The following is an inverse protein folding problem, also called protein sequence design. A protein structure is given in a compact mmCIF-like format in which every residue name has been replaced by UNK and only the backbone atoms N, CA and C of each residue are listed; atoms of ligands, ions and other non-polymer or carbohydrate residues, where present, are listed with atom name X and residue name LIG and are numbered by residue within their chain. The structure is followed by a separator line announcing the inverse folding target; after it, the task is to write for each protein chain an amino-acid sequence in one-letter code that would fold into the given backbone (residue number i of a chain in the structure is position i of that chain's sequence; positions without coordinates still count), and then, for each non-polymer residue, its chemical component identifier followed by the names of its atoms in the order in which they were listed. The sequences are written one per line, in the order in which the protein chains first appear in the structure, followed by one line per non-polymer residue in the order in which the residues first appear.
data_IF_574525124462
#
_entry.id   IF_574525124462
#
_cell.length_a   1.000
_cell.length_b   1.000
_cell.length_c   1.000
_cell.angle_alpha   90.00
_cell.angle_beta   90.00
_cell.angle_gamma   90.00
#
_symmetry.space_group_name_H-M   'P 1'
#
loop_
_entity.id
_entity.type
_entity.pdbx_description
1 polymer ?
#
# COMPACT_ATOMS: atom_id res chain seq x y z
N UNK A 1 -10.25 4.20 -13.39
CA UNK A 1 -9.88 5.01 -12.99
C UNK A 1 -8.31 5.17 -12.48
N UNK A 2 -7.94 6.02 -13.04
CA UNK A 2 -6.59 6.05 -12.94
C UNK A 2 -6.05 7.28 -12.20
N UNK A 3 -5.65 6.80 -10.54
CA UNK A 3 -5.17 7.56 -10.00
C UNK A 3 -3.59 8.31 -10.34
N UNK A 4 -3.45 9.64 -9.62
CA UNK A 4 -2.22 10.25 -9.98
C UNK A 4 -1.08 9.56 -10.39
N UNK A 5 -0.07 9.72 -10.73
CA UNK A 5 0.80 8.68 -11.15
C UNK A 5 2.14 8.60 -10.06
N UNK A 6 1.96 10.16 -9.80
CA UNK A 6 3.18 10.59 -8.45
C UNK A 6 2.61 9.81 -7.29
N UNK A 7 1.31 10.35 -6.27
CA UNK A 7 0.98 9.20 -5.81
C UNK A 7 0.93 7.74 -5.90
N UNK A 8 1.31 7.00 -6.80
CA UNK A 8 1.87 5.95 -6.69
C UNK A 8 3.15 5.50 -6.67
N UNK A 9 3.91 6.11 -7.54
CA UNK A 9 4.93 6.53 -7.17
C UNK A 9 5.73 6.49 -5.83
N UNK A 10 5.62 7.05 -5.05
CA UNK A 10 5.41 7.71 -3.43
C UNK A 10 5.13 6.49 -2.27
N UNK A 11 3.61 5.74 -3.00
CA UNK A 11 3.54 4.63 -2.46
C UNK A 11 4.62 4.20 -2.67
N UNK A 12 4.84 3.48 -3.90
CA UNK A 12 6.23 2.47 -4.37
C UNK A 12 7.40 2.55 -3.26
N UNK A 13 7.69 3.72 -3.79
CA UNK A 13 9.01 4.57 -2.84
C UNK A 13 9.11 4.27 -1.04
N UNK A 14 8.05 4.21 -0.69
CA UNK A 14 7.61 4.57 0.97
C UNK A 14 7.59 2.68 0.97
N UNK A 15 6.78 1.85 0.80
CA UNK A 15 7.02 0.60 0.53
C UNK A 15 8.78 -0.41 0.73
N UNK A 16 9.40 0.94 -0.46
CA UNK A 16 11.17 0.26 -0.29
C UNK A 16 11.89 0.84 0.73
N UNK A 17 11.34 1.94 1.20
CA UNK A 17 12.43 2.39 2.66
C UNK A 17 11.65 1.97 3.59
N UNK A 18 10.50 1.12 3.61
CA UNK A 18 10.13 0.15 4.95
C UNK A 18 10.78 -0.88 4.89
N UNK A 19 11.80 -1.38 3.93
CA UNK A 19 12.61 -2.38 4.32
C UNK A 19 12.22 -3.58 2.87
N UNK A 20 10.79 -3.31 2.14
CA UNK A 20 10.57 -3.91 0.98
C UNK A 20 11.35 -3.75 0.10
N UNK A 21 11.68 -5.01 -0.71
CA UNK A 21 12.95 -5.30 -1.85
C UNK A 21 12.53 -4.80 -2.60
N UNK A 22 13.22 -3.28 -3.55
CA UNK A 22 12.50 -3.02 -4.98
C UNK A 22 11.95 -3.99 -5.91
N UNK A 23 12.12 -5.31 -6.33
CA UNK A 23 12.06 -5.52 -6.79
C UNK A 23 10.70 -6.91 -6.32
N UNK A 24 10.17 -6.97 -5.79
CA UNK A 24 9.22 -7.30 -5.09
C UNK A 24 7.93 -6.50 -4.32
N UNK A 25 7.81 -5.14 -4.66
CA UNK A 25 7.03 -4.10 -5.28
C UNK A 25 6.53 -3.74 -6.11
N UNK A 26 5.15 -4.09 -6.94
CA UNK A 26 4.69 -4.22 -8.02
C UNK A 26 3.98 -2.82 -7.87
N UNK A 27 3.63 -2.20 -9.03
CA UNK A 27 2.42 -1.45 -9.31
C UNK A 27 1.24 -1.86 -10.29
N UNK A 28 0.21 -1.82 -9.97
CA UNK A 28 -0.91 -2.09 -11.21
C UNK A 28 -2.10 -1.12 -10.81
N UNK A 29 -2.64 -0.71 -11.99
CA UNK A 29 -3.80 0.54 -11.47
C UNK A 29 -3.69 1.67 -10.53
N UNK A 30 -4.47 1.15 -9.38
CA UNK A 30 -4.65 1.72 -8.19
C UNK A 30 -3.84 0.88 -7.10
N UNK A 31 -2.94 0.11 -6.86
CA UNK A 31 -2.51 -1.10 -6.50
C UNK A 31 -1.19 -0.82 -6.17
N UNK A 32 -0.35 -0.95 -5.41
CA UNK A 32 1.08 -1.15 -5.27
C UNK A 32 1.02 -2.34 -3.72
N UNK A 33 1.28 -3.71 -3.98
CA UNK A 33 1.86 -4.61 -3.80
C UNK A 33 2.86 -5.05 -3.25
N UNK A 34 3.75 -4.89 -1.72
CA UNK A 34 4.96 -5.22 -1.38
C UNK A 34 4.81 -6.93 -1.31
N UNK A 35 5.64 -7.86 -1.96
CA UNK A 35 6.01 -8.99 -1.08
C UNK A 35 4.76 -10.21 -1.68
N UNK A 36 3.61 -9.66 -2.36
CA UNK A 36 2.53 -10.23 -2.44
C UNK A 36 1.79 -10.76 -1.00
N UNK A 37 2.32 -10.38 -0.11
CA UNK A 37 1.39 -10.35 1.39
C UNK A 37 1.02 -8.62 1.86
N UNK A 38 1.27 -7.80 1.37
CA UNK A 38 1.13 -6.35 2.07
C UNK A 38 0.54 -5.37 0.09
N UNK A 39 -0.07 -5.15 0.15
CA UNK A 39 -0.98 -3.91 -0.83
C UNK A 39 -1.46 -3.13 -0.25
N UNK A 40 -1.21 -1.72 -1.10
CA UNK A 40 -1.99 -0.30 -0.72
C UNK A 40 -2.87 -0.30 -2.21
N UNK A 41 -3.71 0.21 -1.53
CA UNK A 41 -5.25 0.49 -2.58
C UNK A 41 -5.28 1.91 -2.70
N UNK A 42 -5.05 2.32 -3.82
CA UNK A 42 -5.49 4.53 -3.97
C UNK A 42 -7.56 3.92 -4.53
N UNK A 43 -7.88 4.32 -3.65
CA UNK A 43 -9.54 5.13 -3.60
C UNK A 43 -9.53 6.27 -4.65
N UNK A 44 -11.22 6.29 -4.82
CA UNK A 44 -11.34 7.27 -5.76
C UNK A 44 -11.63 8.80 -4.77
N UNK A 45 -11.77 8.49 -3.59
CA UNK A 45 -12.75 8.98 -2.49
C UNK A 45 -11.03 10.12 -1.79
N UNK A 46 -10.45 9.57 -2.29
CA UNK A 46 -9.44 10.50 -1.93
C UNK A 46 -8.05 9.68 -0.87
N UNK A 47 -8.67 8.33 -0.46
CA UNK A 47 -7.80 7.56 1.01
C UNK A 47 -7.56 6.48 -0.08
N UNK A 48 -6.02 6.18 0.88
CA UNK A 48 -5.61 4.57 1.08
C UNK A 48 -6.11 3.87 1.94
N UNK A 49 -5.72 2.64 1.36
CA UNK A 49 -6.62 1.38 1.99
C UNK A 49 -5.00 0.62 2.02
N UNK A 50 -4.60 -0.16 3.32
CA UNK A 50 -3.62 -0.68 3.39
C UNK A 50 -4.20 -1.92 3.74
N UNK A 51 -4.02 -3.49 2.97
CA UNK A 51 -4.33 -4.83 3.02
C UNK A 51 -3.47 -6.03 3.23
N UNK A 52 -3.57 -6.41 4.12
CA UNK A 52 -2.58 -7.67 4.45
C UNK A 52 -2.91 -9.19 3.84
N UNK A 53 -2.56 -10.46 3.51
CA UNK A 53 -2.72 -10.99 2.64
C UNK A 53 -3.01 -12.47 4.14
N UNK A 54 -3.55 -12.75 4.84
CA UNK A 54 -3.22 -13.87 5.94
C UNK A 54 -4.36 -15.23 5.13
N UNK A 55 -3.79 -16.12 4.91
CA UNK A 55 -4.20 -17.47 4.89
C UNK A 55 -5.08 -17.52 3.32
N UNK A 56 -4.51 -16.61 2.33
CA UNK A 56 -4.43 -16.34 0.98
C UNK A 56 -5.96 -15.74 0.79
N UNK A 57 -6.34 -15.06 1.60
CA UNK A 57 -7.29 -13.76 1.03
C UNK A 57 -6.52 -12.72 1.91
N UNK A 58 -7.30 -11.41 1.73
CA UNK A 58 -6.66 -10.03 1.90
C UNK A 58 -7.79 -9.71 2.73
N UNK A 59 -7.30 -9.10 3.65
CA UNK A 59 -8.06 -8.23 4.89
C UNK A 59 -7.53 -7.29 5.00
N UNK A 60 -8.40 -5.80 5.22
CA UNK A 60 -7.87 -4.85 5.73
C UNK A 60 -7.35 -4.86 7.13
N UNK A 61 -5.72 -4.21 6.92
CA UNK A 61 -5.29 -4.60 8.10
C UNK A 61 -4.92 -3.23 9.05
N UNK A 62 -5.63 -1.57 8.23
CA UNK A 62 -5.85 -0.72 9.10
C UNK A 62 -6.71 0.37 8.76
N UNK A 63 -7.20 1.35 9.22
CA UNK A 63 -8.46 2.40 8.90
C UNK A 63 -8.13 2.95 7.53
N UNK A 64 -8.56 3.62 6.54
CA UNK A 64 -8.16 4.02 5.76
C UNK A 64 -7.62 5.96 6.10
N UNK A 65 -6.80 5.68 5.77
CA UNK A 65 -5.71 7.35 5.51
C UNK A 65 -5.87 8.13 4.65
N UNK A 66 -5.54 9.27 5.03
CA UNK A 66 -5.33 10.31 3.02
C UNK A 66 -3.58 9.73 2.89
N UNK A 67 -2.93 9.37 3.85
CA UNK A 67 -1.50 9.57 3.41
C UNK A 67 -0.81 8.05 3.36
N UNK A 68 0.09 7.73 2.72
CA UNK A 68 0.27 6.59 2.50
C UNK A 68 1.15 6.02 4.15
N UNK A 69 2.01 7.89 4.39
CA UNK A 69 2.87 7.05 5.65
C UNK A 69 2.20 6.67 6.97
N UNK A 70 1.14 7.12 7.03
CA UNK A 70 0.09 6.60 8.04
C UNK A 70 -0.09 6.02 8.42
N UNK A 71 -0.87 5.06 7.26
CA UNK A 71 -0.82 3.99 7.04
C UNK A 71 0.77 2.77 7.46
N UNK A 72 1.54 3.00 6.88
CA UNK A 72 2.53 2.05 7.16
C UNK A 72 3.44 1.99 8.67
N UNK A 73 2.87 3.61 9.59
CA UNK A 73 3.16 3.79 10.87
C UNK A 73 2.45 2.80 11.89
N UNK A 74 0.87 2.61 11.37
CA UNK A 74 0.08 1.39 11.79
C UNK A 74 0.31 0.07 11.70
N UNK A 75 1.56 -0.40 10.52
CA UNK A 75 1.76 -1.94 10.80
C UNK A 75 3.37 -2.35 11.47
N UNK A 76 4.13 -1.15 11.83
CA UNK A 76 5.39 -1.71 12.38
C UNK A 76 4.67 -1.81 13.37
N UNK A 77 4.20 -1.19 14.27
CA UNK A 77 3.93 -1.31 15.91
C UNK A 77 3.06 -2.40 16.62
N UNK A 78 2.83 -3.38 15.87
CA UNK A 78 2.26 -4.43 16.34
C UNK A 78 2.73 -5.78 16.35
#
# INVERSE_FOLDING_TARGET
WNPPPLDMARARDLLIEAGMPARRVHVSGNRVTGEGRLQLRRSRDGRWYLFTKATGRWAMAAPPEDDVDDLLDHDLTS
#
